data_IF_461608668017
#
_entry.id   IF_461608668017
#
_cell.length_a   1.000
_cell.length_b   1.000
_cell.length_c   1.000
_cell.angle_alpha   90.00
_cell.angle_beta   90.00
_cell.angle_gamma   90.00
#
_symmetry.space_group_name_H-M   'P 1'
#
loop_
_entity.id
_entity.type
_entity.pdbx_description
1 polymer ?
#
# COMPACT_ATOMS: atom_id res chain seq x y z
N UNK A 1 -14.35 1.18 -9.92
CA UNK A 1 -12.81 1.03 -9.26
C UNK A 1 -13.67 0.79 -8.14
N UNK A 2 -13.97 -0.59 -7.17
CA UNK A 2 -13.57 -0.87 -6.25
C UNK A 2 -13.08 -0.75 -4.93
N UNK A 3 -11.87 -1.11 -5.69
CA UNK A 3 -10.29 -1.23 -5.05
C UNK A 3 -10.05 0.13 -4.47
N UNK A 4 -9.95 0.47 -2.62
CA UNK A 4 -9.99 1.66 -2.49
C UNK A 4 -8.00 1.80 -2.31
N UNK A 5 -7.28 0.40 -2.78
CA UNK A 5 -6.13 0.64 -2.46
C UNK A 5 -5.16 1.53 -4.54
N UNK A 6 -6.32 0.82 -5.35
CA UNK A 6 -6.33 0.95 -6.97
C UNK A 6 -6.38 2.66 -7.14
N UNK A 7 -7.15 3.21 -6.52
CA UNK A 7 -7.18 5.22 -6.68
C UNK A 7 -6.17 5.65 -6.21
N UNK A 8 -5.15 5.23 -4.58
CA UNK A 8 -4.28 5.85 -4.07
C UNK A 8 -2.87 5.97 -5.38
N UNK A 9 -2.99 4.78 -5.65
CA UNK A 9 -1.76 4.02 -6.64
C UNK A 9 -1.96 5.06 -7.77
N UNK A 10 -3.15 4.71 -8.38
CA UNK A 10 -3.70 5.88 -9.59
C UNK A 10 -3.74 6.74 -9.52
N UNK A 11 -4.07 7.83 -8.38
CA UNK A 11 -3.38 9.07 -7.67
C UNK A 11 -2.49 9.76 -7.86
N UNK A 12 -1.24 8.38 -7.19
CA UNK A 12 0.12 8.97 -7.61
C UNK A 12 1.03 9.47 -8.79
N UNK A 13 0.11 9.14 -10.20
CA UNK A 13 0.36 9.14 -11.52
C UNK A 13 0.72 10.78 -11.47
N UNK A 14 -0.09 11.26 -11.15
CA UNK A 14 -0.76 12.72 -10.86
C UNK A 14 0.09 13.67 -9.89
N UNK A 15 0.29 13.09 -8.94
CA UNK A 15 0.50 13.65 -7.61
C UNK A 15 1.75 13.14 -7.02
N UNK A 16 3.10 13.88 -7.88
CA UNK A 16 4.72 13.29 -7.44
C UNK A 16 5.07 12.91 -5.91
N UNK A 17 4.56 13.96 -5.12
CA UNK A 17 4.20 13.81 -3.53
C UNK A 17 3.91 12.48 -2.98
N UNK A 18 3.19 12.11 -3.67
CA UNK A 18 2.56 10.27 -3.36
C UNK A 18 3.18 9.56 -3.67
N UNK A 19 3.72 8.78 -2.93
CA UNK A 19 4.65 7.18 -3.58
C UNK A 19 3.66 6.23 -2.96
N UNK A 20 2.86 5.28 -4.02
CA UNK A 20 1.92 4.91 -3.57
C UNK A 20 2.30 3.95 -4.85
N UNK A 21 2.81 2.34 -4.82
CA UNK A 21 3.12 1.38 -5.74
C UNK A 21 2.19 0.22 -5.35
N UNK A 22 1.99 -0.63 -6.17
CA UNK A 22 1.81 -2.08 -5.80
C UNK A 22 2.98 -2.75 -6.06
N UNK A 23 3.00 -3.58 -5.00
CA UNK A 23 4.29 -4.62 -4.65
C UNK A 23 3.60 -5.93 -5.09
N UNK A 24 4.98 -7.09 -5.39
CA UNK A 24 4.41 -8.43 -5.26
C UNK A 24 4.21 -9.03 -4.00
N UNK A 25 3.26 -9.58 -4.25
CA UNK A 25 2.62 -10.54 -2.81
C UNK A 25 3.12 -12.07 -2.99
N UNK A 26 4.35 -11.76 -2.60
CA UNK A 26 5.29 -13.15 -2.76
C UNK A 26 5.17 -14.44 -1.85
N UNK A 27 4.15 -13.81 -0.61
CA UNK A 27 4.29 -14.41 0.32
C UNK A 27 2.81 -14.83 0.93
N UNK A 28 2.49 -16.02 1.19
CA UNK A 28 0.74 -16.62 1.63
C UNK A 28 -0.55 -16.53 1.04
N UNK A 29 -0.67 -17.29 0.11
CA UNK A 29 -2.01 -17.48 -0.44
C UNK A 29 -2.49 -16.45 -0.74
N UNK A 30 -2.34 -15.22 -1.78
CA UNK A 30 -2.70 -14.30 -2.03
C UNK A 30 -2.41 -15.04 -3.72
N UNK A 31 -3.70 -14.93 -4.41
CA UNK A 31 -3.78 -15.11 -5.80
C UNK A 31 -2.82 -14.32 -6.44
N UNK A 32 -2.47 -14.62 -7.72
CA UNK A 32 -1.12 -14.20 -8.20
C UNK A 32 -2.31 -13.11 -8.84
N UNK A 33 -1.58 -11.41 -9.51
CA UNK A 33 -2.36 -10.66 -10.08
C UNK A 33 -1.93 -10.34 -11.27
N UNK A 34 -2.97 -11.10 -12.15
CA UNK A 34 -3.28 -11.06 -13.63
C UNK A 34 -1.77 -10.84 -13.82
N UNK A 35 -1.10 -11.15 -15.41
CA UNK A 35 -0.10 -11.41 -16.22
C UNK A 35 -0.51 -9.63 -16.70
N UNK A 36 -1.00 -9.32 -17.60
CA UNK A 36 -1.75 -8.19 -18.18
C UNK A 36 -1.15 -6.71 -17.58
N UNK A 37 -2.42 -7.27 -16.40
CA UNK A 37 -2.58 -6.05 -15.49
C UNK A 37 -0.91 -5.90 -14.71
N UNK A 38 -0.47 -7.11 -14.31
CA UNK A 38 1.15 -6.76 -13.48
C UNK A 38 2.00 -6.38 -15.02
N UNK A 39 1.91 -6.45 -16.41
CA UNK A 39 2.77 -5.34 -17.18
C UNK A 39 2.33 -4.07 -17.19
N UNK A 40 1.34 -4.17 -17.11
CA UNK A 40 0.51 -2.59 -17.56
C UNK A 40 1.02 -1.77 -16.06
N UNK A 41 0.75 -2.00 -14.87
CA UNK A 41 1.42 -1.50 -13.95
C UNK A 41 2.87 -1.30 -13.81
N UNK A 42 3.80 -2.20 -14.00
CA UNK A 42 5.35 -2.37 -14.29
C UNK A 42 5.46 -1.00 -15.58
N UNK A 43 4.83 -1.16 -16.56
CA UNK A 43 5.20 0.15 -17.50
C UNK A 43 4.67 1.44 -17.08
N UNK A 44 3.54 1.48 -16.69
CA UNK A 44 3.04 2.64 -15.98
C UNK A 44 3.99 3.24 -14.89
N UNK A 45 5.15 2.60 -14.10
CA UNK A 45 5.70 3.15 -12.76
C UNK A 45 4.55 2.78 -11.72
N UNK A 46 4.15 1.85 -11.90
CA UNK A 46 3.31 1.90 -10.67
C UNK A 46 3.10 0.71 -9.76
N UNK A 47 3.98 -0.35 -9.91
CA UNK A 47 4.49 -1.32 -9.67
C UNK A 47 5.90 -1.08 -9.38
N UNK A 48 6.59 -1.70 -7.83
CA UNK A 48 7.69 -1.75 -7.31
C UNK A 48 7.64 -2.93 -6.19
N UNK A 49 9.61 -3.24 -6.17
CA UNK A 49 9.64 -4.03 -4.99
C UNK A 49 9.38 -3.42 -3.47
N UNK A 50 9.04 -4.53 -2.51
CA UNK A 50 8.60 -4.36 -1.10
C UNK A 50 9.70 -3.51 -0.60
N UNK A 51 9.16 -2.32 -0.05
CA UNK A 51 10.58 -1.58 0.57
C UNK A 51 10.73 -2.53 2.01
N UNK A 52 11.75 -2.35 2.89
CA UNK A 52 11.96 -2.77 4.19
C UNK A 52 11.77 -1.44 4.69
N UNK A 53 10.98 -1.94 6.46
CA UNK A 53 10.81 -1.34 7.25
C UNK A 53 11.14 -0.21 7.74
N UNK A 54 13.04 0.03 7.49
CA UNK A 54 13.54 0.99 8.06
C UNK A 54 13.49 1.74 6.79
N UNK A 55 13.49 1.70 5.39
CA UNK A 55 13.41 2.07 4.31
C UNK A 55 11.69 3.44 4.27
N UNK A 56 10.28 2.34 4.76
CA UNK A 56 9.40 3.31 5.12
C UNK A 56 9.35 4.51 6.00
N UNK A 57 10.55 3.87 6.97
CA UNK A 57 10.40 5.11 8.11
C UNK A 57 11.46 6.38 7.61
N UNK A 58 11.45 6.28 6.83
CA UNK A 58 11.90 7.65 6.25
C UNK A 58 11.11 8.95 5.71
N UNK A 59 9.42 7.71 5.57
CA UNK A 59 8.09 8.66 5.33
C UNK A 59 7.36 9.27 6.18
N UNK A 60 7.50 10.50 6.77
CA UNK A 60 6.63 11.40 7.54
C UNK A 60 5.39 11.04 7.55
N UNK A 61 4.59 10.79 6.23
CA UNK A 61 3.07 10.90 6.29
C UNK A 61 2.81 9.30 5.30
N UNK A 62 1.77 7.96 6.37
CA UNK A 62 2.12 6.91 5.62
C UNK A 62 0.69 6.61 5.61
N UNK A 63 -0.25 5.80 4.82
CA UNK A 63 -1.32 5.46 4.27
C UNK A 63 -1.70 4.45 5.22
N UNK A 64 -2.36 4.38 5.92
CA UNK A 64 -3.39 2.65 5.92
C UNK A 64 -4.34 2.17 5.69
N UNK A 65 -4.33 1.41 4.81
CA UNK A 65 -5.58 0.92 3.90
C UNK A 65 -6.03 -0.36 4.13
N UNK A 66 -7.24 -0.45 3.83
CA UNK A 66 -7.53 -2.07 4.60
C UNK A 66 -7.47 -3.14 3.67
N UNK A 67 -7.38 -4.29 4.31
CA UNK A 67 -6.98 -5.90 3.94
C UNK A 67 -6.48 -6.60 4.86
N UNK A 68 -6.47 -7.99 4.29
CA UNK A 68 -5.86 -9.14 5.07
C UNK A 68 -4.45 -8.61 5.92
N UNK A 69 -4.05 -7.77 6.24
CA UNK A 69 -3.10 -7.53 7.38
C UNK A 69 -2.76 -5.89 7.68
N UNK A 70 -3.82 -5.22 7.64
CA UNK A 70 -3.91 -4.04 7.74
C UNK A 70 -3.27 -3.58 9.46
N UNK A 71 -4.07 -4.39 10.01
CA UNK A 71 -3.50 -4.40 11.31
C UNK A 71 -1.79 -4.29 11.87
N UNK A 72 -1.27 -4.92 11.59
CA UNK A 72 -0.03 -5.26 11.48
C UNK A 72 1.22 -4.41 10.90
N UNK A 73 0.64 -3.71 9.94
CA UNK A 73 0.78 -2.55 8.77
C UNK A 73 0.46 -1.41 10.08
N UNK A 74 -0.06 -1.17 9.96
CA UNK A 74 -0.58 0.30 11.19
C UNK A 74 0.48 0.11 12.43
N UNK A 75 0.35 -0.77 13.10
CA UNK A 75 1.28 -0.74 14.16
C UNK A 75 2.40 -0.85 13.59
N UNK A 76 3.44 -0.91 13.07
CA UNK A 76 4.76 -0.69 12.52
C UNK A 76 4.72 0.62 11.82
N UNK A 77 4.14 1.20 11.29
CA UNK A 77 3.88 2.85 11.24
C UNK A 77 3.65 3.82 12.22
N UNK A 78 3.15 3.06 13.25
CA UNK A 78 3.08 3.94 14.34
C UNK A 78 4.36 3.63 14.95
N UNK A 79 5.05 3.02 14.90
CA UNK A 79 6.81 2.51 15.18
C UNK A 79 7.57 3.37 14.81
N UNK A 80 7.27 3.62 13.66
CA UNK A 80 8.36 4.27 13.08
C UNK A 80 8.65 5.84 13.24
N UNK A 81 7.14 6.07 13.86
CA UNK A 81 7.07 7.43 14.40
C UNK A 81 6.75 8.42 12.72
N UNK A 82 5.65 7.90 12.42
CA UNK A 82 5.50 8.42 11.11
C UNK A 82 3.64 9.03 11.61
N UNK A 83 3.26 10.17 11.18
CA UNK A 83 1.49 10.06 10.79
C UNK A 83 0.92 9.41 10.22
N UNK A 84 0.16 8.73 10.77
CA UNK A 84 -0.53 7.44 9.97
C UNK A 84 -2.19 7.73 9.53
N UNK A 85 -1.87 8.37 8.33
CA UNK A 85 -3.43 8.44 7.81
C UNK A 85 -4.23 7.36 7.60
N UNK A 86 -5.43 7.19 8.11
CA UNK A 86 -6.37 5.85 8.15
C UNK A 86 -8.00 6.74 7.30
N UNK A 87 -8.35 6.42 6.26
CA UNK A 87 -9.11 6.38 5.80
C UNK A 87 -10.32 6.21 6.47
N UNK A 88 -11.50 6.63 6.20
CA UNK A 88 -13.07 6.30 6.99
C UNK A 88 -13.29 5.04 6.58
N UNK A 89 -13.69 4.23 7.23
CA UNK A 89 -14.43 3.15 7.08
C UNK A 89 -14.75 1.91 8.10
N UNK A 90 -15.18 0.82 8.30
CA UNK A 90 -15.17 -0.31 9.41
C UNK A 90 -14.42 -1.03 9.29
N UNK A 91 -13.19 0.07 10.33
CA UNK A 91 -11.78 -0.93 10.63
C UNK A 91 -11.79 -1.72 11.55
N UNK A 92 -12.21 -3.47 11.64
CA UNK A 92 -12.34 -4.40 12.12
C UNK A 92 -10.68 -4.54 13.00
N UNK A 93 -10.38 -3.64 14.15
CA UNK A 93 -9.27 -3.40 14.43
C UNK A 93 -9.17 -4.18 16.05
N UNK A 94 -9.62 -5.60 15.80
CA UNK A 94 -9.45 -6.16 16.49
C UNK A 94 -10.62 -7.69 16.35
N UNK A 95 -10.13 -8.74 16.36
CA UNK A 95 -10.26 -10.02 17.30
C UNK A 95 -9.89 -10.57 18.51
#
# INVERSE_FOLDING_TARGET
LQMPRGRLVWLSRFFPYIDAKFVDAEDRGVLPMDADLKEFLINEGLFADKKSLHAQAWYKYQIGIDGNSASDRIYSQLFMGSVVLIPEGPWKLTS
#
